data_IF_052262786615
#
_entry.id   IF_052262786615
#
_cell.length_a   1.000
_cell.length_b   1.000
_cell.length_c   1.000
_cell.angle_alpha   90.00
_cell.angle_beta   90.00
_cell.angle_gamma   90.00
#
_symmetry.space_group_name_H-M   'P 1'
#
loop_
_entity.id
_entity.type
_entity.pdbx_description
1 polymer ?
#
# COMPACT_ATOMS: atom_id res chain seq x y z
N UNK A 1 6.14 -17.50 -8.33
CA UNK A 1 5.87 -17.09 -6.87
C UNK A 1 4.97 -14.95 -6.82
N UNK A 2 4.18 -15.08 -5.97
CA UNK A 2 2.94 -14.25 -6.38
C UNK A 2 3.79 -12.64 -6.21
N UNK A 3 3.82 -11.87 -6.42
CA UNK A 3 4.47 -10.60 -6.01
C UNK A 3 3.09 -9.70 -5.70
N UNK A 4 3.25 -9.11 -4.65
CA UNK A 4 2.44 -8.39 -4.08
C UNK A 4 3.01 -6.88 -4.05
N UNK A 5 2.10 -6.09 -4.56
CA UNK A 5 2.50 -4.38 -3.92
C UNK A 5 1.85 -3.46 -3.44
N UNK A 6 2.19 -3.24 -2.35
CA UNK A 6 1.50 -2.08 -1.34
C UNK A 6 2.06 -0.79 -1.58
N UNK A 7 0.97 0.36 -2.14
CA UNK A 7 1.38 1.63 -2.11
C UNK A 7 0.63 1.87 -0.86
N UNK A 8 1.44 3.13 -0.02
CA UNK A 8 1.23 3.79 0.89
C UNK A 8 1.01 5.12 0.22
N UNK A 9 0.08 5.83 0.34
CA UNK A 9 -0.37 7.53 0.40
C UNK A 9 -0.26 8.22 1.11
N UNK A 10 1.26 8.88 1.62
CA UNK A 10 1.53 9.47 2.59
C UNK A 10 1.25 10.89 2.67
N UNK A 11 1.25 11.81 3.34
CA UNK A 11 1.92 13.22 3.63
C UNK A 11 2.96 13.78 4.17
N UNK A 12 3.54 14.77 3.89
CA UNK A 12 5.40 15.09 5.03
C UNK A 12 4.36 15.18 6.02
N UNK A 13 5.16 15.02 7.09
CA UNK A 13 5.03 15.16 8.59
C UNK A 13 3.14 14.68 9.19
N UNK A 14 3.36 13.10 8.55
CA UNK A 14 1.95 12.43 9.42
C UNK A 14 3.01 11.23 10.09
N UNK A 15 3.15 11.31 11.49
CA UNK A 15 3.33 10.18 12.43
C UNK A 15 2.26 8.94 12.30
N UNK A 16 1.03 9.01 11.49
CA UNK A 16 0.29 7.65 11.59
C UNK A 16 0.86 7.08 10.14
N UNK A 17 1.58 7.54 9.04
CA UNK A 17 2.01 7.03 7.77
C UNK A 17 2.85 6.32 8.16
N UNK A 18 3.60 6.45 9.65
CA UNK A 18 5.54 5.92 9.90
C UNK A 18 4.57 4.65 10.37
N UNK A 19 3.74 4.87 11.51
CA UNK A 19 3.58 3.77 11.87
C UNK A 19 2.55 2.54 11.28
N UNK A 20 1.93 2.90 10.47
CA UNK A 20 1.41 2.09 9.51
C UNK A 20 2.25 1.70 8.24
N UNK A 21 3.57 2.27 7.89
CA UNK A 21 4.05 1.67 6.94
C UNK A 21 5.01 0.41 8.28
N UNK A 22 5.31 0.58 9.52
CA UNK A 22 6.50 0.27 10.70
C UNK A 22 5.54 -0.95 10.68
N UNK A 23 4.48 -1.01 10.90
CA UNK A 23 3.22 -2.54 11.09
C UNK A 23 3.12 -3.40 9.94
N UNK A 24 2.83 -2.24 8.79
CA UNK A 24 2.76 -2.93 7.40
C UNK A 24 4.31 -4.26 7.30
N UNK A 25 5.04 -3.13 7.09
CA UNK A 25 6.74 -3.58 6.89
C UNK A 25 6.69 -5.03 8.16
N UNK A 26 6.30 -4.99 9.09
CA UNK A 26 6.27 -6.35 10.22
C UNK A 26 5.79 -7.46 9.55
N UNK A 27 4.53 -6.85 9.02
CA UNK A 27 3.69 -8.04 8.94
C UNK A 27 4.22 -8.67 7.62
N UNK A 28 4.27 -7.88 6.80
CA UNK A 28 5.17 -8.32 5.27
C UNK A 28 6.09 -9.15 5.60
N UNK A 29 7.02 -8.61 5.99
CA UNK A 29 8.68 -9.66 6.73
C UNK A 29 7.68 -10.72 7.12
N UNK A 30 6.90 -11.03 7.75
CA UNK A 30 6.20 -12.28 8.03
C UNK A 30 6.12 -13.17 6.62
N UNK A 31 5.25 -12.61 6.06
CA UNK A 31 4.81 -13.37 5.07
C UNK A 31 5.94 -13.78 3.60
N UNK A 32 7.27 -12.83 3.81
CA UNK A 32 7.88 -12.97 2.77
C UNK A 32 8.97 -14.14 2.46
N UNK A 33 8.18 -15.27 3.07
CA UNK A 33 8.77 -16.50 2.80
C UNK A 33 7.67 -17.69 2.03
N UNK A 34 6.05 -16.69 2.01
CA UNK A 34 5.13 -17.22 0.59
C UNK A 34 5.16 -16.48 -0.61
N UNK A 35 5.43 -15.20 -0.01
CA UNK A 35 4.90 -13.74 -0.93
C UNK A 35 5.89 -13.12 -1.19
N UNK A 36 6.12 -12.67 -2.94
CA UNK A 36 6.93 -11.34 -2.50
C UNK A 36 6.09 -10.24 -2.36
N UNK A 37 6.91 -9.07 -1.92
CA UNK A 37 6.14 -7.98 -1.47
C UNK A 37 7.16 -6.73 -1.90
N UNK A 38 6.22 -5.75 -2.15
CA UNK A 38 7.12 -4.45 -2.96
C UNK A 38 6.32 -3.45 -2.02
N UNK A 39 6.57 -2.61 -0.73
CA UNK A 39 5.76 -1.26 -0.32
C UNK A 39 6.77 -0.15 -0.81
N UNK A 40 5.50 0.68 -1.80
CA UNK A 40 6.15 1.91 -2.60
C UNK A 40 5.38 2.97 -1.79
N UNK A 41 6.39 3.85 -1.38
CA UNK A 41 5.56 5.27 -0.35
C UNK A 41 5.68 6.19 -1.37
N UNK A 42 4.43 6.81 -1.59
CA UNK A 42 4.44 8.14 -2.32
C UNK A 42 3.44 9.08 -1.62
N UNK A 43 4.63 10.45 -1.83
CA UNK A 43 3.78 11.05 -0.98
C UNK A 43 2.62 12.20 -1.95
N UNK A 44 1.31 11.87 -1.02
CA UNK A 44 0.24 13.17 -2.26
C UNK A 44 0.63 14.35 -2.23
N UNK A 45 1.75 15.25 -1.57
CA UNK A 45 2.10 16.39 -1.76
C UNK A 45 2.37 16.70 -3.10
N UNK A 46 3.40 15.92 -3.64
CA UNK A 46 4.09 15.92 -4.95
C UNK A 46 3.04 15.63 -6.16
N UNK A 47 1.92 15.36 -5.84
CA UNK A 47 0.66 15.10 -7.14
C UNK A 47 -0.45 16.02 -6.73
N UNK A 48 -0.83 17.14 -7.24
CA UNK A 48 -2.07 18.06 -7.11
C UNK A 48 -3.41 16.84 -7.71
N UNK A 49 -3.53 16.06 -8.51
CA UNK A 49 -4.15 15.20 -8.55
C UNK A 49 -4.72 14.12 -7.14
N UNK A 50 -3.32 13.77 -6.72
CA UNK A 50 -3.90 13.11 -5.46
C UNK A 50 -4.02 13.75 -4.39
N UNK A 51 -4.00 14.77 -4.48
CA UNK A 51 -4.15 16.17 -3.36
C UNK A 51 -5.61 16.05 -3.01
N UNK A 52 -6.11 16.53 -4.46
CA UNK A 52 -7.22 16.59 -4.99
C UNK A 52 -8.87 15.25 -4.14
N UNK A 53 -8.26 14.06 -4.70
CA UNK A 53 -8.62 13.11 -4.31
C UNK A 53 -8.45 12.74 -3.02
N UNK A 54 -7.49 12.35 -2.39
CA UNK A 54 -7.13 11.98 -0.82
C UNK A 54 -7.06 13.03 0.04
N UNK A 55 -7.06 14.30 0.09
CA UNK A 55 -6.70 15.81 0.56
C UNK A 55 -6.67 14.79 2.60
N UNK A 56 -7.88 14.65 2.87
CA UNK A 56 -8.62 14.19 3.28
C UNK A 56 -8.59 12.65 4.57
N UNK A 57 -8.16 12.08 3.34
CA UNK A 57 -8.13 10.34 3.51
C UNK A 57 -6.65 9.81 3.96
N UNK A 58 -5.50 10.56 3.62
CA UNK A 58 -4.25 9.94 3.92
C UNK A 58 -4.21 9.80 5.71
N UNK A 59 -3.66 8.38 6.25
CA UNK A 59 -3.11 7.70 5.28
C UNK A 59 -4.02 7.00 4.42
N UNK A 60 -3.79 6.68 3.24
CA UNK A 60 -4.20 5.42 2.38
C UNK A 60 -3.23 4.40 1.73
N UNK A 61 -3.62 3.40 2.45
CA UNK A 61 -2.98 1.95 1.75
C UNK A 61 -4.00 1.47 0.48
N UNK A 62 -2.93 1.06 -0.23
CA UNK A 62 -3.49 0.46 -1.49
C UNK A 62 -2.95 -1.13 -1.58
N UNK A 63 -3.44 -1.99 -2.34
CA UNK A 63 -2.73 -3.51 -2.56
C UNK A 63 -3.09 -3.92 -3.79
N UNK A 64 -1.87 -4.20 -4.77
CA UNK A 64 -2.04 -4.80 -6.14
C UNK A 64 -1.83 -6.21 -6.59
N UNK A 65 -1.71 -6.65 -6.98
CA UNK A 65 -1.22 -7.90 -6.99
C UNK A 65 -0.54 -7.89 -8.69
N UNK A 66 1.05 -8.15 -8.97
CA UNK A 66 1.78 -8.28 -10.08
C UNK A 66 1.58 -9.60 -10.48
N UNK A 67 0.12 -9.75 -11.41
CA UNK A 67 0.01 -11.13 -12.44
C UNK A 67 0.67 -10.32 -13.93
N UNK A 68 1.97 -11.01 -14.19
CA UNK A 68 2.82 -10.89 -15.18
C UNK A 68 3.58 -9.74 -15.28
N UNK A 69 4.14 -9.21 -13.84
CA UNK A 69 5.69 -8.55 -13.79
C UNK A 69 5.45 -7.35 -14.16
N UNK A 70 4.39 -6.95 -14.51
CA UNK A 70 4.42 -5.75 -14.85
C UNK A 70 3.78 -4.47 -13.22
N UNK A 71 4.99 -4.13 -12.89
CA UNK A 71 5.45 -3.23 -11.63
C UNK A 71 4.48 -1.97 -11.94
N UNK A 72 3.80 -1.64 -12.94
CA UNK A 72 3.65 -0.59 -13.46
C UNK A 72 2.20 -0.56 -14.38
N UNK A 73 0.93 -0.46 -13.61
CA UNK A 73 0.04 -0.53 -14.35
C UNK A 73 -0.36 1.46 -14.46
N UNK A 74 -0.59 1.83 -15.59
CA UNK A 74 -0.92 3.09 -16.24
C UNK A 74 -2.61 3.07 -15.40
N UNK A 75 -3.09 1.60 -15.85
CA UNK A 75 -4.40 1.88 -15.26
C UNK A 75 -4.44 1.73 -13.71
N UNK A 76 -5.30 2.23 -12.77
CA UNK A 76 -5.65 2.36 -11.00
C UNK A 76 -6.90 1.09 -11.50
N UNK A 77 -7.41 0.76 -12.02
CA UNK A 77 -8.23 0.06 -12.07
C UNK A 77 -8.00 -1.82 -11.46
N UNK A 78 -6.37 -1.68 -11.02
CA UNK A 78 -6.55 -3.01 -10.58
C UNK A 78 -5.55 -2.78 -8.88
N UNK A 79 -5.61 -1.34 -8.45
CA UNK A 79 -5.18 -0.98 -7.27
C UNK A 79 -6.28 -1.14 -6.18
N UNK A 80 -6.41 -2.10 -5.43
CA UNK A 80 -7.48 -2.37 -4.07
C UNK A 80 -7.21 -1.27 -3.28
N UNK A 81 -7.69 -0.40 -3.13
CA UNK A 81 -7.96 0.16 -1.44
C UNK A 81 -8.10 -0.90 -0.41
N UNK A 82 -7.17 -1.17 0.49
CA UNK A 82 -6.89 -2.23 1.32
C UNK A 82 -8.03 -1.43 2.60
N UNK A 83 -7.18 -0.62 3.32
CA UNK A 83 -6.93 0.29 4.41
C UNK A 83 -7.17 1.92 4.04
N UNK A 84 -7.91 2.67 5.27
CA UNK A 84 -7.25 3.86 5.43
C UNK A 84 -6.92 4.72 6.85
N UNK A 85 -6.38 5.62 7.56
CA UNK A 85 -6.16 5.64 8.45
C UNK A 85 -5.59 5.32 10.06
N UNK A 86 -5.45 3.62 9.66
CA UNK A 86 -5.16 2.90 10.42
C UNK A 86 -4.77 1.30 9.15
N UNK A 87 -3.66 0.77 9.85
CA UNK A 87 -3.38 -0.37 9.10
C UNK A 87 -4.30 -1.77 9.70
N UNK A 88 -4.97 -2.44 8.70
CA UNK A 88 -5.75 -3.65 8.98
C UNK A 88 -4.75 -4.29 8.54
N UNK A 89 -4.43 -5.31 9.66
CA UNK A 89 -3.20 -6.38 9.38
C UNK A 89 -3.81 -7.54 8.82
N UNK A 90 -5.15 -7.64 9.09
CA UNK A 90 -6.01 -8.89 9.10
C UNK A 90 -6.33 -8.79 7.45
N UNK A 91 -6.60 -7.68 6.74
CA UNK A 91 -7.02 -7.33 5.17
C UNK A 91 -5.70 -7.64 4.66
N UNK A 92 -4.55 -7.40 5.21
CA UNK A 92 -3.31 -7.44 4.01
C UNK A 92 -2.85 -8.59 4.34
N UNK A 93 -2.85 -9.96 5.72
CA UNK A 93 -3.14 -11.37 5.72
C UNK A 93 -3.86 -12.06 4.96
N UNK A 94 -5.04 -11.41 4.54
CA UNK A 94 -5.92 -12.02 3.56
C UNK A 94 -5.23 -12.13 2.21
N UNK A 95 -5.26 -10.91 1.93
CA UNK A 95 -4.49 -10.62 0.31
C UNK A 95 -3.14 -11.33 0.12
N UNK A 96 -2.55 -12.15 1.39
CA UNK A 96 -1.12 -12.47 1.48
C UNK A 96 -1.39 -13.83 1.07
N UNK A 97 -2.84 -14.55 1.62
CA UNK A 97 -3.03 -15.77 1.75
C UNK A 97 -3.97 -16.57 0.80
N UNK A 98 -4.38 -15.64 -0.31
CA UNK A 98 -5.30 -15.71 -1.51
C UNK A 98 -4.62 -16.40 -2.43
#
# INVERSE_FOLDING_TARGET
MASLIFTLYSRSYCHLCEDMYAALQTLLDSQSQKVDYQIDVIDVDQFPDLVQLYDELVPVLFARRASDGVIHSANRDVDQQLCHYFLNEQKVLEWCNE
#
